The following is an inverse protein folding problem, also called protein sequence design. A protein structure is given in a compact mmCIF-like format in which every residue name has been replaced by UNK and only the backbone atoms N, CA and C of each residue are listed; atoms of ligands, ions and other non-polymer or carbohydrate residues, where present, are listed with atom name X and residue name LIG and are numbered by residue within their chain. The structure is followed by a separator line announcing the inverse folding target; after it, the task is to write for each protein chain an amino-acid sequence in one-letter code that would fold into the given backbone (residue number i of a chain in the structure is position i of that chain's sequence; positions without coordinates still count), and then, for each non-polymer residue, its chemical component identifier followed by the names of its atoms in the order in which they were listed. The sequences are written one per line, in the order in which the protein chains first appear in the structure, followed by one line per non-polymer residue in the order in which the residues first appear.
data_IF_472526819065
#
_entry.id   IF_472526819065
#
_cell.length_a   1.000
_cell.length_b   1.000
_cell.length_c   1.000
_cell.angle_alpha   90.00
_cell.angle_beta   90.00
_cell.angle_gamma   90.00
#
_symmetry.space_group_name_H-M   'P 1'
#
loop_
_entity.id
_entity.type
_entity.pdbx_description
1 polymer ?
#
# COMPACT_ATOMS: atom_id res chain seq x y z
N UNK A 1 20.63 0.19 -24.03
CA UNK A 1 20.96 0.89 -22.94
C UNK A 1 20.04 2.47 -23.24
N UNK A 2 19.73 3.28 -23.96
CA UNK A 2 19.01 3.94 -24.31
C UNK A 2 17.43 3.75 -23.83
N UNK A 3 17.27 2.72 -24.20
CA UNK A 3 15.56 2.57 -23.82
C UNK A 3 15.59 2.09 -22.79
N UNK A 4 16.34 1.71 -21.46
CA UNK A 4 16.34 1.21 -20.37
C UNK A 4 16.41 2.60 -20.00
N UNK A 5 17.23 3.58 -19.68
CA UNK A 5 17.44 4.94 -18.86
C UNK A 5 16.51 5.52 -19.65
N UNK A 6 15.58 5.61 -20.52
CA UNK A 6 14.49 6.29 -20.82
C UNK A 6 13.43 5.93 -20.27
N UNK A 7 13.23 4.13 -19.94
CA UNK A 7 12.40 3.95 -19.00
C UNK A 7 12.59 4.03 -17.65
N UNK A 8 13.47 4.37 -16.85
CA UNK A 8 13.65 4.88 -15.49
C UNK A 8 12.94 5.78 -15.52
N UNK A 9 13.63 6.98 -16.44
CA UNK A 9 13.04 8.43 -16.29
C UNK A 9 11.29 8.54 -16.01
N UNK A 10 10.68 7.71 -17.55
CA UNK A 10 9.51 7.80 -16.99
C UNK A 10 8.97 6.86 -16.28
N UNK A 11 9.25 5.89 -15.44
CA UNK A 11 8.89 5.31 -14.53
C UNK A 11 9.01 6.45 -13.28
N UNK A 12 10.10 7.01 -12.81
CA UNK A 12 10.40 8.48 -11.92
C UNK A 12 9.42 9.18 -12.16
N UNK A 13 9.83 10.13 -13.29
CA UNK A 13 8.36 10.86 -13.43
C UNK A 13 6.77 10.29 -12.84
N UNK A 14 5.99 9.54 -13.71
CA UNK A 14 5.07 8.78 -12.54
C UNK A 14 5.20 8.34 -11.72
N UNK A 15 6.14 8.38 -10.98
CA UNK A 15 6.46 7.87 -9.64
C UNK A 15 6.21 8.98 -8.78
N UNK A 16 6.66 10.58 -9.54
CA UNK A 16 6.42 11.58 -8.50
C UNK A 16 5.16 12.24 -9.16
N UNK A 17 4.34 12.13 -10.19
CA UNK A 17 3.34 12.55 -10.78
C UNK A 17 2.51 11.65 -10.56
N UNK A 18 2.00 11.57 -9.36
CA UNK A 18 0.46 10.48 -9.23
C UNK A 18 -0.84 10.97 -10.56
N UNK A 19 -0.85 11.78 -10.83
CA UNK A 19 -1.63 12.05 -11.99
C UNK A 19 -1.35 11.84 -13.41
N UNK A 20 -0.16 11.49 -13.52
CA UNK A 20 0.37 10.95 -15.06
C UNK A 20 0.21 9.45 -14.88
N UNK A 21 0.08 8.78 -13.85
CA UNK A 21 -0.23 7.34 -13.56
C UNK A 21 -1.31 6.97 -14.48
N UNK A 22 -1.19 5.71 -15.40
CA UNK A 22 -2.15 4.96 -16.00
C UNK A 22 -3.24 4.82 -14.86
N UNK A 23 -4.63 5.07 -15.29
CA UNK A 23 -5.88 4.73 -14.61
C UNK A 23 -6.85 4.09 -15.27
N UNK A 24 -7.26 3.41 -14.90
CA UNK A 24 -8.10 2.55 -15.52
C UNK A 24 -9.64 2.72 -14.52
N UNK A 25 -10.81 2.30 -15.20
CA UNK A 25 -12.06 2.58 -14.96
C UNK A 25 -11.79 0.91 -13.41
N UNK A 26 -12.07 1.38 -12.53
CA UNK A 26 -12.42 0.44 -11.30
C UNK A 26 -13.58 0.05 -11.04
N UNK A 27 -14.52 -0.67 -11.34
CA UNK A 27 -15.69 -0.51 -10.86
C UNK A 27 -15.46 -1.45 -9.17
N UNK A 28 -15.49 -0.35 -7.65
CA UNK A 28 -15.31 -0.74 -6.59
C UNK A 28 -17.03 -1.14 -5.88
N UNK A 29 -17.44 -1.94 -5.39
CA UNK A 29 -18.57 -2.25 -5.03
C UNK A 29 -19.18 -0.88 -3.65
N UNK A 30 -19.84 -0.54 -3.94
CA UNK A 30 -20.59 0.65 -2.93
C UNK A 30 -22.16 0.94 -3.64
N UNK A 31 -22.98 0.91 -2.34
CA UNK A 31 -24.39 1.40 -2.85
C UNK A 31 -24.35 3.08 -2.96
N UNK A 32 -24.73 3.16 -4.45
CA UNK A 32 -25.02 4.45 -4.80
C UNK A 32 -26.58 4.73 -5.31
N UNK A 33 -27.32 5.58 -4.42
CA UNK A 33 -28.18 6.07 -4.29
C UNK A 33 -28.57 7.25 -5.36
N UNK A 34 -28.92 6.95 -6.54
CA UNK A 34 -28.99 8.13 -7.63
C UNK A 34 -30.13 8.61 -8.03
N UNK A 35 -30.38 9.67 -7.86
CA UNK A 35 -31.79 10.47 -8.22
C UNK A 35 -31.59 10.62 -9.85
N UNK A 36 -32.85 10.01 -10.77
CA UNK A 36 -32.92 9.87 -11.92
C UNK A 36 -33.29 10.76 -12.53
N UNK A 37 -34.08 11.86 -13.53
CA UNK A 37 -35.22 12.44 -14.11
C UNK A 37 -34.78 12.05 -15.64
N UNK A 38 -35.35 12.23 -16.13
CA UNK A 38 -35.55 11.69 -17.47
C UNK A 38 -34.18 10.74 -18.29
N UNK A 39 -33.97 9.68 -18.11
CA UNK A 39 -33.44 8.61 -17.78
C UNK A 39 -31.28 9.27 -17.63
N UNK A 40 -31.23 10.58 -16.79
CA UNK A 40 -30.48 11.31 -16.66
C UNK A 40 -29.97 11.13 -14.99
N UNK A 41 -28.98 10.91 -14.16
CA UNK A 41 -28.63 10.87 -12.96
C UNK A 41 -28.37 12.34 -12.56
N UNK A 42 -29.51 12.71 -11.89
CA UNK A 42 -29.65 14.33 -11.68
C UNK A 42 -28.61 14.19 -10.43
N UNK A 43 -28.26 13.62 -9.40
CA UNK A 43 -27.76 13.65 -8.33
C UNK A 43 -27.66 12.20 -7.69
N UNK A 44 -26.30 12.27 -6.94
CA UNK A 44 -25.46 11.06 -6.74
C UNK A 44 -25.49 10.86 -5.34
N UNK A 45 -25.75 10.01 -4.56
CA UNK A 45 -24.79 9.89 -3.19
C UNK A 45 -24.24 8.79 -3.09
N UNK A 46 -23.02 8.30 -2.30
CA UNK A 46 -22.12 7.81 -2.58
C UNK A 46 -21.68 7.17 -0.94
N UNK A 47 -22.59 6.37 -0.31
CA UNK A 47 -22.57 5.70 1.05
C UNK A 47 -21.22 4.79 0.93
N UNK A 48 -20.05 5.11 1.49
CA UNK A 48 -19.09 4.20 1.70
C UNK A 48 -18.73 3.14 3.19
N UNK A 49 -19.29 4.10 4.45
CA UNK A 49 -19.51 3.84 5.33
C UNK A 49 -20.90 3.97 5.69
N UNK A 50 -22.07 2.77 6.03
CA UNK A 50 -23.30 3.41 6.78
C UNK A 50 -24.12 2.42 6.33
N UNK A 51 -25.43 2.65 6.77
CA UNK A 51 -26.54 1.48 6.38
C UNK A 51 -27.55 2.29 5.43
N UNK A 52 -28.00 1.78 4.66
CA UNK A 52 -29.18 1.92 4.09
C UNK A 52 -30.21 1.25 3.99
N UNK A 53 -31.57 2.25 4.33
CA UNK A 53 -33.01 1.79 4.61
C UNK A 53 -33.62 2.03 3.66
N UNK A 54 -34.03 1.23 2.78
CA UNK A 54 -35.06 1.31 1.58
C UNK A 54 -36.92 0.59 1.95
N UNK A 55 -37.47 1.72 1.74
CA UNK A 55 -39.01 0.93 1.87
C UNK A 55 -39.34 0.82 0.33
N UNK A 56 -39.21 -0.38 -0.31
CA UNK A 56 -40.13 -0.40 -1.40
C UNK A 56 -41.86 -0.85 -1.22
N UNK A 57 -42.52 -0.46 -2.11
CA UNK A 57 -43.92 -0.73 -2.39
C UNK A 57 -44.65 -1.87 -1.51
N UNK A 58 -44.10 -3.09 -1.44
CA UNK A 58 -44.43 -4.27 -0.59
C UNK A 58 -43.65 -4.54 0.54
N UNK A 59 -42.95 -3.60 1.25
CA UNK A 59 -42.57 -3.86 2.50
C UNK A 59 -40.92 -3.38 2.77
N UNK A 60 -40.75 -2.84 3.87
CA UNK A 60 -39.55 -2.22 4.79
C UNK A 60 -38.16 -3.64 4.14
N UNK A 61 -37.23 -2.92 3.48
CA UNK A 61 -36.01 -3.87 2.83
C UNK A 61 -35.01 -2.93 3.50
N UNK A 62 -34.19 -3.32 4.46
CA UNK A 62 -32.94 -2.87 5.15
C UNK A 62 -32.01 -3.68 4.25
N UNK A 63 -31.54 -2.63 3.57
CA UNK A 63 -30.04 -3.02 2.63
C UNK A 63 -28.62 -2.77 3.43
N UNK A 64 -28.14 -3.73 4.33
CA UNK A 64 -26.70 -3.38 4.79
C UNK A 64 -25.76 -3.32 3.56
N UNK A 65 -24.81 -2.57 3.95
CA UNK A 65 -23.78 -2.13 2.85
C UNK A 65 -23.04 -3.04 2.51
N UNK A 66 -22.38 -4.49 3.56
CA UNK A 66 -21.76 -4.96 3.25
C UNK A 66 -22.21 -6.46 2.85
N UNK A 67 -23.05 -6.49 2.85
CA UNK A 67 -24.22 -8.04 2.56
C UNK A 67 -24.84 -8.12 1.41
N UNK A 68 -25.29 -7.07 0.95
CA UNK A 68 -26.69 -7.38 -0.10
C UNK A 68 -26.01 -6.89 -1.42
N UNK A 69 -26.09 -7.84 -2.26
CA UNK A 69 -26.08 -6.90 -3.67
C UNK A 69 -27.87 -6.36 -3.80
N UNK A 70 -28.32 -4.98 -4.40
CA UNK A 70 -29.36 -4.52 -4.59
C UNK A 70 -30.29 -5.78 -5.67
N UNK A 71 -30.90 -5.83 -5.70
CA UNK A 71 -31.94 -5.97 -7.26
C UNK A 71 -31.78 -5.40 -8.08
N UNK A 72 -31.82 -5.39 -8.92
CA UNK A 72 -31.62 -3.94 -10.40
C UNK A 72 -33.55 -4.20 -10.78
N UNK A 73 -34.10 -2.87 -10.34
CA UNK A 73 -35.06 -2.46 -11.29
C UNK A 73 -36.44 -2.59 -9.64
N UNK A 74 -35.90 -2.26 -8.88
CA UNK A 74 -36.88 -1.76 -7.97
C UNK A 74 -37.39 -0.48 -7.45
N UNK A 75 -38.28 -0.17 -7.66
CA UNK A 75 -38.72 1.59 -7.38
C UNK A 75 -38.91 1.93 -5.85
N UNK A 76 -38.33 2.61 -5.24
CA UNK A 76 -37.94 2.64 -3.59
C UNK A 76 -39.06 4.29 -3.41
N UNK A 77 -39.49 4.01 -2.46
CA UNK A 77 -40.62 5.13 -2.74
C UNK A 77 -39.75 6.16 -0.99
N UNK A 78 -39.04 5.40 -0.47
CA UNK A 78 -38.45 6.11 0.78
C UNK A 78 -37.21 5.68 1.13
N UNK A 79 -35.46 5.98 0.86
CA UNK A 79 -34.52 5.57 1.21
C UNK A 79 -34.25 6.50 2.24
N UNK A 80 -33.59 6.21 3.67
CA UNK A 80 -32.81 6.62 4.63
C UNK A 80 -31.72 6.40 4.57
N UNK A 81 -30.63 7.18 4.59
CA UNK A 81 -29.35 7.61 4.61
C UNK A 81 -28.39 7.52 6.29
N UNK A 82 -27.93 6.79 6.78
CA UNK A 82 -27.24 6.66 7.93
C UNK A 82 -25.73 6.94 8.08
N UNK A 83 -25.29 7.85 9.16
CA UNK A 83 -23.28 7.52 9.32
C UNK A 83 -23.54 6.56 9.80
N UNK A 84 -22.03 6.22 9.47
CA UNK A 84 -20.94 4.97 10.52
C UNK A 84 -21.40 4.94 11.98
N UNK A 85 -22.29 5.31 12.52
CA UNK A 85 -22.10 5.98 13.69
C UNK A 85 -24.19 5.32 14.23
N UNK A 86 -24.36 5.78 12.83
CA UNK A 86 -26.39 4.65 13.49
C UNK A 86 -27.14 6.17 13.54
N UNK A 87 -26.75 7.81 13.16
CA UNK A 87 -27.32 8.98 13.13
C UNK A 87 -28.04 8.98 11.34
N UNK A 88 -29.18 9.98 10.72
CA UNK A 88 -29.58 10.01 9.82
C UNK A 88 -29.17 10.68 9.46
N UNK A 89 -28.64 10.86 8.16
CA UNK A 89 -27.94 12.24 7.36
C UNK A 89 -28.83 12.71 6.25
N UNK A 90 -29.35 12.15 5.70
CA UNK A 90 -30.58 12.25 4.44
C UNK A 90 -31.57 11.40 4.07
N UNK A 91 -32.58 11.60 3.86
CA UNK A 91 -33.82 11.21 3.52
C UNK A 91 -34.39 11.60 2.30
N UNK A 92 -34.66 10.55 1.23
CA UNK A 92 -35.04 10.67 0.15
C UNK A 92 -36.49 10.07 -0.18
N UNK A 93 -37.64 10.97 -0.07
CA UNK A 93 -38.97 10.67 -0.17
C UNK A 93 -39.48 10.43 -1.92
N UNK A 94 -40.07 9.31 -2.53
CA UNK A 94 -40.40 9.86 -4.09
C UNK A 94 -42.38 10.41 -3.53
N UNK A 95 -42.38 11.24 -3.62
CA UNK A 95 -44.24 11.35 -3.73
C UNK A 95 -44.23 12.68 -5.10
N UNK A 96 -45.53 11.76 -5.68
CA UNK A 96 -45.85 12.26 -7.07
C UNK A 96 -45.53 12.16 -8.34
N UNK A 97 -44.60 11.73 -8.42
CA UNK A 97 -43.75 11.92 -9.71
C UNK A 97 -42.48 12.56 -8.86
N UNK A 98 -42.11 13.18 -8.01
CA UNK A 98 -41.07 14.18 -7.58
C UNK A 98 -40.38 13.46 -6.29
N UNK A 99 -38.82 13.45 -6.30
CA UNK A 99 -37.89 13.12 -5.30
C UNK A 99 -37.52 14.52 -4.49
N UNK A 100 -37.79 14.19 -3.25
CA UNK A 100 -38.10 15.29 -2.19
C UNK A 100 -36.97 15.07 -1.13
N UNK A 101 -35.39 15.55 -1.47
CA UNK A 101 -34.33 15.14 -0.65
C UNK A 101 -34.32 16.26 0.50
N UNK A 102 -34.33 15.26 2.03
CA UNK A 102 -34.10 16.28 2.79
C UNK A 102 -33.09 15.98 3.96
N UNK A 103 -32.13 16.99 3.84
CA UNK A 103 -30.62 16.76 4.89
C UNK A 103 -31.10 18.12 5.88
N UNK A 104 -31.10 17.96 7.26
CA UNK A 104 -31.16 18.77 7.84
C UNK A 104 -32.70 19.37 7.74
N UNK A 105 -32.46 20.55 8.16
CA UNK A 105 -33.94 21.48 7.34
C UNK A 105 -33.83 22.58 6.49
N UNK A 106 -33.06 21.40 5.32
CA UNK A 106 -33.29 21.94 4.73
C UNK A 106 -33.77 21.26 3.23
N UNK A 107 -35.07 21.07 2.01
CA UNK A 107 -35.45 20.21 1.22
C UNK A 107 -35.55 21.06 0.23
N UNK A 108 -34.88 20.31 -0.44
CA UNK A 108 -34.90 20.49 -2.01
C UNK A 108 -35.87 19.45 -3.09
N UNK A 109 -36.82 19.42 -3.72
CA UNK A 109 -37.63 18.58 -4.68
C UNK A 109 -37.15 18.86 -5.91
N UNK A 110 -37.05 17.69 -6.75
CA UNK A 110 -36.59 17.32 -8.06
C UNK A 110 -37.96 16.66 -8.74
N UNK A 111 -38.59 17.45 -9.37
CA UNK A 111 -39.63 16.99 -10.62
C UNK A 111 -39.56 16.24 -11.38
N UNK A 112 -40.57 14.91 -11.81
CA UNK A 112 -39.90 14.17 -12.56
C UNK A 112 -38.85 12.94 -12.05
N UNK A 113 -38.83 12.94 -10.95
CA UNK A 113 -37.13 12.10 -10.51
C UNK A 113 -37.56 10.55 -10.23
N UNK A 114 -36.91 9.79 -10.24
CA UNK A 114 -36.84 8.01 -9.51
C UNK A 114 -35.40 7.86 -8.81
N UNK A 115 -35.47 7.21 -8.14
CA UNK A 115 -34.64 6.49 -7.01
C UNK A 115 -34.18 5.19 -7.87
N UNK A 116 -32.59 5.24 -7.95
CA UNK A 116 -31.77 4.19 -8.25
C UNK A 116 -31.02 4.17 -7.40
N UNK A 117 -30.92 2.69 -6.67
CA UNK A 117 -29.70 2.40 -6.21
C UNK A 117 -28.57 1.28 -7.57
N UNK A 118 -27.54 1.81 -7.54
CA UNK A 118 -26.44 0.88 -7.85
C UNK A 118 -25.54 0.21 -6.92
N UNK A 119 -24.88 -0.81 -7.15
CA UNK A 119 -23.83 -1.53 -6.62
C UNK A 119 -22.57 -1.16 -6.40
N UNK A 120 -22.51 -0.75 -7.74
CA UNK A 120 -21.26 0.39 -7.96
C UNK A 120 -20.75 1.22 -8.58
N UNK A 121 -19.97 1.84 -7.63
CA UNK A 121 -18.89 3.18 -8.47
C UNK A 121 -18.08 3.16 -9.27
N UNK A 122 -17.93 3.32 -10.85
CA UNK A 122 -16.72 3.34 -11.33
C UNK A 122 -15.73 4.43 -10.86
N UNK A 123 -14.62 4.16 -10.59
CA UNK A 123 -13.84 5.38 -9.49
C UNK A 123 -12.74 4.88 -10.73
N UNK A 124 -12.39 6.05 -11.25
CA UNK A 124 -10.73 6.27 -12.25
C UNK A 124 -9.86 6.12 -11.03
N UNK A 125 -9.35 5.19 -10.58
CA UNK A 125 -7.85 5.20 -10.26
C UNK A 125 -6.51 5.02 -10.36
N UNK A 126 -5.72 5.77 -10.32
CA UNK A 126 -4.16 5.39 -10.76
C UNK A 126 -3.92 3.98 -10.12
N UNK A 127 -3.15 3.29 -10.93
CA UNK A 127 -2.53 2.48 -10.59
C UNK A 127 -1.51 2.23 -10.06
N UNK A 128 -1.11 1.31 -8.76
CA UNK A 128 -0.20 1.44 -7.85
C UNK A 128 1.23 1.45 -8.42
N UNK A 129 2.11 2.22 -7.77
CA UNK A 129 3.61 2.20 -8.00
C UNK A 129 3.78 0.81 -8.54
N UNK A 130 4.20 0.33 -7.70
CA UNK A 130 4.72 -1.76 -8.11
C UNK A 130 3.87 -1.98 -9.34
N UNK A 131 3.14 -1.68 -9.70
CA UNK A 131 2.61 -2.17 -11.02
C UNK A 131 2.57 -1.27 -12.28
N UNK A 132 3.05 -0.07 -11.90
CA UNK A 132 3.75 1.01 -13.24
C UNK A 132 5.13 0.35 -13.35
N UNK A 133 5.56 0.03 -11.95
CA UNK A 133 7.03 -0.03 -12.65
C UNK A 133 7.16 -1.33 -13.28
N UNK A 134 6.60 -2.78 -13.31
CA UNK A 134 6.36 -3.73 -13.38
C UNK A 134 5.93 -3.62 -14.81
N UNK A 135 5.10 -3.12 -15.31
CA UNK A 135 4.64 -2.92 -16.61
C UNK A 135 5.97 -2.33 -17.48
N UNK A 136 6.13 -1.03 -17.45
CA UNK A 136 7.21 -0.44 -18.05
C UNK A 136 8.29 -0.67 -18.29
N UNK A 137 8.88 -1.46 -17.20
CA UNK A 137 10.34 -2.44 -17.67
C UNK A 137 10.37 -3.50 -17.80
N UNK A 138 8.51 -4.45 -18.03
CA UNK A 138 8.66 -5.30 -18.99
C UNK A 138 8.59 -4.70 -20.85
N UNK A 139 7.87 -3.75 -20.70
CA UNK A 139 7.48 -2.78 -21.71
C UNK A 139 9.13 -2.73 -22.47
N UNK A 140 9.87 -1.91 -21.37
CA UNK A 140 11.24 -1.54 -22.12
C UNK A 140 12.25 -2.72 -22.39
N UNK A 141 12.05 -4.07 -21.71
CA UNK A 141 12.25 -5.35 -21.89
C UNK A 141 12.13 -5.67 -23.45
N UNK A 142 10.79 -5.28 -23.66
CA UNK A 142 9.99 -6.15 -25.10
C UNK A 142 10.42 -5.16 -26.19
N UNK A 143 10.53 -4.07 -26.02
CA UNK A 143 11.35 -3.00 -26.84
C UNK A 143 12.76 -3.13 -27.08
N UNK A 144 13.68 -3.68 -26.08
CA UNK A 144 15.13 -3.81 -26.37
C UNK A 144 15.09 -4.90 -27.53
N UNK A 145 14.48 -6.26 -27.28
CA UNK A 145 14.48 -7.20 -28.09
C UNK A 145 13.49 -6.79 -29.03
N UNK A 146 12.79 -6.48 -29.12
CA UNK A 146 12.20 -5.59 -31.28
C UNK A 146 13.06 -4.78 -31.53
N UNK A 147 13.85 -3.81 -30.94
CA UNK A 147 14.73 -2.76 -31.48
C UNK A 147 16.01 -3.28 -31.70
N UNK A 148 16.40 -4.13 -31.28
CA UNK A 148 17.60 -4.35 -31.01
C UNK A 148 18.45 -5.98 -31.61
N UNK A 149 19.51 -5.96 -31.83
CA UNK A 149 19.91 -7.84 -32.42
C UNK A 149 19.71 -8.76 -31.43
N UNK A 150 19.30 -8.43 -29.78
CA UNK A 150 19.65 -9.45 -28.89
C UNK A 150 18.85 -10.57 -28.97
N UNK A 151 19.29 -11.53 -29.25
CA UNK A 151 19.06 -13.02 -28.98
C UNK A 151 18.34 -13.45 -28.21
N UNK A 152 17.17 -13.41 -27.67
CA UNK A 152 16.31 -13.94 -26.59
C UNK A 152 16.55 -15.25 -25.99
N UNK A 153 16.75 -16.89 -26.88
CA UNK A 153 17.15 -17.59 -26.51
C UNK A 153 18.63 -17.13 -25.25
N UNK A 154 19.28 -16.60 -25.25
CA UNK A 154 20.49 -16.32 -24.02
C UNK A 154 20.42 -15.58 -23.25
N UNK A 155 18.92 -14.99 -23.19
CA UNK A 155 18.84 -14.09 -21.95
C UNK A 155 18.95 -14.83 -20.73
N UNK A 156 17.99 -16.12 -21.08
CA UNK A 156 17.72 -17.15 -19.34
C UNK A 156 19.21 -18.32 -19.48
N UNK A 157 20.27 -17.60 -20.75
CA UNK A 157 21.40 -18.47 -20.14
C UNK A 157 22.60 -17.67 -19.64
N UNK A 158 22.39 -16.47 -19.37
CA UNK A 158 23.45 -15.53 -19.25
C UNK A 158 23.55 -15.94 -17.67
N UNK A 159 24.86 -15.22 -16.93
CA UNK A 159 25.06 -15.54 -15.75
C UNK A 159 24.34 -14.38 -15.03
N UNK A 160 23.82 -13.30 -15.39
CA UNK A 160 23.30 -12.07 -14.51
C UNK A 160 21.45 -12.48 -14.24
N UNK A 161 21.21 -13.62 -15.60
CA UNK A 161 19.65 -13.80 -15.03
C UNK A 161 19.59 -14.59 -14.58
N UNK A 162 20.67 -16.13 -14.44
CA UNK A 162 20.62 -17.00 -13.73
C UNK A 162 20.41 -16.33 -12.09
N UNK A 163 21.82 -15.74 -12.01
CA UNK A 163 21.85 -15.38 -10.71
C UNK A 163 20.79 -14.41 -9.75
N UNK A 164 20.23 -13.37 -10.51
CA UNK A 164 18.86 -12.61 -10.35
C UNK A 164 17.91 -13.60 -9.86
N UNK A 165 18.01 -14.52 -10.64
CA UNK A 165 16.50 -15.53 -10.61
C UNK A 165 17.09 -16.19 -9.16
N UNK A 166 17.92 -16.86 -8.96
CA UNK A 166 18.18 -17.53 -7.56
C UNK A 166 18.25 -16.72 -6.44
N UNK A 167 18.78 -15.46 -6.44
CA UNK A 167 19.15 -14.12 -5.64
C UNK A 167 16.94 -14.02 -5.36
N UNK A 168 16.23 -13.86 -6.49
CA UNK A 168 14.61 -13.71 -6.08
C UNK A 168 13.99 -14.82 -5.41
N UNK A 169 14.37 -16.52 -5.39
CA UNK A 169 13.84 -17.19 -5.11
C UNK A 169 14.32 -16.97 -3.80
N UNK A 170 15.40 -16.75 -3.26
CA UNK A 170 16.10 -16.98 -2.13
C UNK A 170 15.53 -15.93 -1.39
N UNK A 171 15.26 -14.57 -1.50
CA UNK A 171 14.51 -13.39 -1.18
C UNK A 171 13.24 -13.41 -0.72
N UNK A 172 12.63 -14.23 -1.83
CA UNK A 172 10.90 -14.40 -1.15
C UNK A 172 10.88 -15.55 0.11
N UNK A 173 12.02 -16.67 -0.59
CA UNK A 173 11.76 -17.61 0.30
C UNK A 173 11.69 -17.11 2.17
N UNK A 174 12.96 -16.44 2.02
CA UNK A 174 13.48 -15.74 3.90
C UNK A 174 11.94 -15.00 3.91
N UNK A 175 11.92 -13.85 3.12
CA UNK A 175 10.20 -13.33 3.07
C UNK A 175 9.08 -14.12 3.79
N UNK A 176 8.60 -15.23 2.97
CA UNK A 176 7.86 -16.33 3.53
C UNK A 176 7.58 -17.02 4.95
N UNK A 177 8.70 -17.74 5.13
CA UNK A 177 9.81 -18.16 6.14
C UNK A 177 9.39 -16.86 7.45
N UNK A 178 10.02 -16.14 7.48
CA UNK A 178 9.74 -14.56 8.14
C UNK A 178 8.10 -14.43 8.35
N UNK A 179 7.44 -14.05 7.82
CA UNK A 179 5.72 -13.90 7.48
C UNK A 179 5.09 -14.58 8.39
N UNK A 180 5.76 -16.33 8.08
CA UNK A 180 4.69 -17.35 8.64
C UNK A 180 5.41 -17.57 10.29
N UNK A 181 6.58 -17.62 10.48
CA UNK A 181 7.17 -17.24 11.57
C UNK A 181 6.19 -15.88 12.67
N UNK A 182 6.26 -14.90 12.36
CA UNK A 182 5.90 -13.87 12.51
C UNK A 182 4.21 -14.37 13.30
N UNK A 183 3.85 -14.22 11.63
CA UNK A 183 2.34 -14.75 11.75
C UNK A 183 1.81 -15.79 12.70
N UNK A 184 2.60 -17.08 13.58
CA UNK A 184 2.00 -17.73 14.58
C UNK A 184 2.33 -17.39 15.31
N UNK A 185 3.84 -16.36 15.77
CA UNK A 185 3.72 -15.76 16.64
C UNK A 185 3.53 -14.51 17.35
N UNK A 186 2.70 -13.61 16.24
CA UNK A 186 2.07 -12.62 16.62
C UNK A 186 1.52 -12.70 17.98
N UNK A 187 0.18 -13.67 18.28
CA UNK A 187 -0.11 -13.26 19.49
C UNK A 187 1.08 -13.30 21.12
N UNK A 188 2.41 -13.97 21.06
CA UNK A 188 3.49 -14.02 21.68
C UNK A 188 4.32 -12.70 21.98
N UNK A 189 4.00 -11.96 20.49
CA UNK A 189 5.36 -11.17 20.56
C UNK A 189 4.04 -10.00 21.09
N UNK A 190 2.74 -9.70 20.69
CA UNK A 190 1.95 -8.71 21.13
C UNK A 190 2.01 -8.35 23.07
N UNK A 191 1.92 -9.92 23.37
CA UNK A 191 2.03 -9.92 25.01
C UNK A 191 3.49 -9.90 25.69
N UNK A 192 4.96 -9.78 24.95
CA UNK A 192 5.89 -9.84 25.13
C UNK A 192 6.36 -8.71 24.69
N UNK A 193 6.45 -7.93 23.19
CA UNK A 193 6.66 -6.82 22.83
C UNK A 193 6.15 -5.67 23.19
N UNK A 194 4.88 -5.65 22.60
CA UNK A 194 3.76 -4.57 22.87
C UNK A 194 4.17 -3.44 23.66
N UNK A 195 4.24 -4.35 25.38
CA UNK A 195 4.22 -3.06 26.43
C UNK A 195 5.92 -2.80 26.37
N UNK A 196 6.60 -3.42 25.80
CA UNK A 196 8.16 -3.02 25.58
C UNK A 196 8.50 -1.89 24.70
N UNK A 197 8.11 -2.11 23.64
CA UNK A 197 7.85 -1.15 22.50
C UNK A 197 7.58 0.20 22.65
N UNK A 198 5.97 0.02 23.42
CA UNK A 198 5.74 1.31 24.27
C UNK A 198 6.55 2.43 25.43
N UNK A 199 7.25 1.18 25.91
CA UNK A 199 7.94 1.82 27.38
C UNK A 199 9.08 2.28 26.65
N UNK A 200 9.71 1.51 25.87
CA UNK A 200 10.87 1.83 25.48
C UNK A 200 11.04 1.87 23.77
N UNK A 201 10.80 3.09 22.60
CA UNK A 201 10.62 2.68 21.67
C UNK A 201 11.66 2.38 20.55
N UNK A 202 13.12 3.09 20.71
CA UNK A 202 14.09 2.14 20.61
C UNK A 202 14.34 0.82 20.24
N UNK A 203 13.49 0.20 20.71
CA UNK A 203 14.01 -1.08 20.89
C UNK A 203 13.29 -1.48 19.72
N UNK A 204 11.94 -0.98 18.95
CA UNK A 204 11.85 -1.19 17.45
C UNK A 204 12.94 -0.92 16.31
N UNK A 205 13.67 0.00 16.61
CA UNK A 205 14.85 -0.31 15.33
C UNK A 205 15.64 -0.94 15.89
N UNK A 206 16.06 -1.74 16.82
CA UNK A 206 16.59 -2.84 16.90
C UNK A 206 16.50 -4.22 16.26
N UNK A 207 15.01 -4.14 16.71
CA UNK A 207 14.19 -5.10 16.03
C UNK A 207 14.28 -5.64 14.15
N UNK A 208 13.51 -4.00 13.51
CA UNK A 208 13.98 -3.97 12.39
C UNK A 208 15.02 -4.34 11.92
N UNK A 209 16.57 -3.65 12.69
CA UNK A 209 17.91 -3.55 12.11
C UNK A 209 18.46 -5.28 12.11
N UNK A 210 17.72 -6.49 12.67
CA UNK A 210 18.07 -7.24 13.06
C UNK A 210 17.28 -8.01 11.77
N UNK A 211 15.72 -8.12 11.90
CA UNK A 211 15.12 -8.28 10.93
C UNK A 211 15.40 -8.10 9.37
N UNK A 212 16.37 -6.94 9.17
CA UNK A 212 16.52 -6.63 8.02
C UNK A 212 17.99 -7.55 7.93
N UNK A 213 18.62 -7.52 8.63
CA UNK A 213 19.87 -8.40 8.46
C UNK A 213 19.23 -9.31 8.09
N UNK A 214 18.53 -10.22 8.70
CA UNK A 214 17.98 -11.85 8.41
C UNK A 214 17.46 -11.98 7.47
N UNK A 215 16.80 -10.88 6.59
CA UNK A 215 16.09 -10.92 5.41
C UNK A 215 17.32 -10.35 4.07
N UNK A 216 18.05 -10.02 4.88
CA UNK A 216 18.74 -9.28 3.33
C UNK A 216 18.56 -9.09 2.72
N UNK A 217 16.87 -7.46 3.16
CA UNK A 217 16.06 -7.01 1.81
C UNK A 217 15.82 -5.83 3.02
N UNK A 218 15.84 -4.26 2.56
CA UNK A 218 15.17 -3.43 3.64
C UNK A 218 13.62 -3.29 3.16
N UNK A 219 13.14 -3.59 2.14
CA UNK A 219 11.95 -3.32 1.49
C UNK A 219 11.13 -4.93 1.99
N UNK A 220 11.74 -6.23 1.62
CA UNK A 220 11.11 -6.88 2.36
C UNK A 220 10.96 -7.10 4.01
N UNK A 221 12.19 -6.31 4.84
CA UNK A 221 12.22 -6.43 6.10
C UNK A 221 10.64 -5.41 6.51
N UNK A 222 10.48 -4.77 5.76
CA UNK A 222 9.47 -3.63 6.47
C UNK A 222 7.85 -4.45 6.09
N UNK A 223 8.17 -4.85 4.56
CA UNK A 223 6.75 -5.57 4.47
C UNK A 223 6.48 -6.59 5.21
N UNK A 224 7.13 -7.24 6.12
CA UNK A 224 7.04 -7.79 6.80
C UNK A 224 6.82 -7.52 8.13
N UNK A 225 7.79 -6.65 9.07
CA UNK A 225 7.82 -5.90 10.33
C UNK A 225 6.56 -4.90 10.51
N UNK A 226 6.44 -4.34 9.56
CA UNK A 226 5.51 -2.67 9.74
C UNK A 226 3.94 -2.76 10.12
N UNK A 227 3.68 -4.12 9.01
CA UNK A 227 2.09 -4.22 9.57
C UNK A 227 2.04 -5.37 10.78
N UNK A 228 2.91 -6.03 11.54
CA UNK A 228 3.28 -6.89 12.29
C UNK A 228 3.31 -5.94 13.66
N UNK A 229 4.25 -4.58 13.33
CA UNK A 229 4.33 -3.92 14.47
C UNK A 229 3.21 -3.16 14.64
N UNK A 230 2.04 -2.81 13.80
CA UNK A 230 0.65 -2.15 13.77
C UNK A 230 -0.09 -2.80 14.38
N UNK A 231 -0.07 -4.17 13.92
CA UNK A 231 -1.48 -4.93 14.56
C UNK A 231 -0.90 -5.27 16.69
N UNK A 232 0.18 -4.74 16.70
CA UNK A 232 0.26 -4.84 18.12
C UNK A 232 0.68 -3.62 19.04
N UNK A 233 0.03 -2.57 17.91
CA UNK A 233 -0.16 -1.37 19.08
C UNK A 233 0.78 -0.57 18.94
N UNK A 234 2.16 -0.42 17.69
CA UNK A 234 3.45 -0.09 17.88
C UNK A 234 2.59 1.82 17.13
N UNK A 235 2.74 2.58 18.06
CA UNK A 235 2.63 4.09 17.44
C UNK A 235 3.37 4.28 15.72
N UNK A 236 2.27 4.64 14.51
CA UNK A 236 3.02 4.88 13.54
C UNK A 236 4.10 6.21 13.26
N UNK A 237 3.89 6.59 14.31
CA UNK A 237 5.24 7.78 14.32
C UNK A 237 6.75 7.17 14.76
N UNK A 238 6.76 6.32 15.89
CA UNK A 238 7.93 5.26 16.22
C UNK A 238 8.35 4.47 14.98
N UNK A 239 7.29 4.10 14.06
CA UNK A 239 7.48 3.22 12.93
C UNK A 239 8.51 4.25 11.91
N UNK A 240 7.71 5.28 11.77
CA UNK A 240 8.09 6.29 10.92
C UNK A 240 9.85 7.32 11.44
N UNK A 241 9.96 7.23 12.71
CA UNK A 241 11.29 7.60 13.63
C UNK A 241 12.33 6.61 13.22
N UNK A 242 12.06 5.54 13.25
CA UNK A 242 12.92 4.46 13.20
C UNK A 242 12.75 3.67 11.60
N UNK A 243 12.76 4.05 10.65
CA UNK A 243 12.73 3.39 9.52
C UNK A 243 13.71 3.56 8.91
N UNK A 244 14.74 4.26 8.78
CA UNK A 244 16.45 3.90 9.08
C UNK A 244 17.05 2.34 9.09
N UNK A 245 16.56 2.22 10.50
CA UNK A 245 16.91 0.82 10.89
C UNK A 245 16.59 -0.64 10.38
N UNK A 246 16.00 0.00 8.73
CA UNK A 246 15.86 -1.49 8.06
C UNK A 246 17.20 -1.22 7.08
N UNK A 247 17.66 -0.38 7.14
CA UNK A 247 19.39 -0.34 6.50
C UNK A 247 20.28 -1.75 7.29
N UNK A 248 20.14 -2.81 7.45
CA UNK A 248 21.31 -3.77 8.31
C UNK A 248 21.70 -4.69 7.50
N UNK A 249 22.13 -4.79 6.36
CA UNK A 249 22.63 -5.82 5.70
C UNK A 249 24.35 -5.61 5.32
N UNK A 250 24.36 -4.46 5.66
CA UNK A 250 25.92 -3.91 5.81
C UNK A 250 26.63 -4.81 6.92
N UNK A 251 25.87 -5.23 8.03
CA UNK A 251 26.41 -6.12 9.11
C UNK A 251 26.39 -7.45 9.16
N UNK A 252 26.63 -8.64 7.95
CA UNK A 252 27.62 -9.17 7.60
C UNK A 252 27.30 -8.95 5.88
N UNK A 253 28.45 -8.61 5.15
CA UNK A 253 28.69 -8.18 3.69
C UNK A 253 28.49 -9.19 2.75
N UNK A 254 27.66 -9.71 2.71
CA UNK A 254 26.87 -10.78 1.88
C UNK A 254 26.54 -10.35 0.63
N UNK A 255 25.74 -9.20 0.73
CA UNK A 255 25.49 -8.42 -0.23
C UNK A 255 26.25 -7.66 -1.54
N UNK A 256 26.13 -7.92 -3.05
CA UNK A 256 26.95 -8.28 -4.02
C UNK A 256 27.74 -6.48 -3.87
N UNK A 257 26.50 -5.71 -3.14
CA UNK A 257 27.27 -4.22 -3.44
C UNK A 257 28.30 -4.31 -2.44
N UNK A 258 28.90 -4.84 -1.72
CA UNK A 258 29.85 -4.89 -0.71
C UNK A 258 31.04 -5.71 -0.74
N UNK A 259 30.49 -6.71 -1.68
CA UNK A 259 31.48 -7.63 -2.36
C UNK A 259 32.28 -6.86 -3.31
N UNK A 260 31.18 -6.47 -4.48
CA UNK A 260 32.02 -5.33 -5.33
C UNK A 260 32.65 -4.31 -4.81
N UNK A 261 32.53 -3.34 -3.78
CA UNK A 261 33.18 -2.59 -2.98
C UNK A 261 34.39 -2.89 -2.80
N UNK A 262 34.34 -3.76 -2.16
CA UNK A 262 35.43 -4.87 -1.91
C UNK A 262 37.24 -4.69 -2.42
N UNK A 263 36.29 -5.61 -3.97
CA UNK A 263 36.90 -5.90 -5.41
C UNK A 263 37.00 -4.39 -6.25
N UNK A 264 36.46 -3.56 -6.41
CA UNK A 264 36.83 -2.04 -6.32
C UNK A 264 38.00 -1.10 -5.98
N UNK A 265 38.23 -1.80 -4.81
CA UNK A 265 38.66 -0.58 -3.55
C UNK A 265 40.59 -1.09 -3.95
N UNK A 266 41.00 -0.03 -4.48
CA UNK A 266 42.55 -0.38 -5.14
C UNK A 266 43.41 0.43 -3.81
N UNK A 267 43.01 1.01 -3.01
CA UNK A 267 43.60 1.16 -1.51
C UNK A 267 43.44 0.37 -0.71
N UNK A 268 43.50 -0.76 -0.75
CA UNK A 268 43.17 -1.82 0.41
C UNK A 268 42.53 -1.70 1.32
N UNK A 269 41.39 -0.33 1.78
CA UNK A 269 41.18 -0.15 2.85
C UNK A 269 39.72 -0.54 3.23
N UNK A 270 38.93 -0.95 2.08
CA UNK A 270 37.82 -1.82 2.42
C UNK A 270 38.39 -3.19 2.26
N UNK A 271 37.99 -3.78 3.21
CA UNK A 271 37.88 -5.40 3.45
C UNK A 271 37.00 -6.10 4.55
N UNK A 272 37.53 -7.22 4.66
CA UNK A 272 36.91 -8.02 5.75
C UNK A 272 38.18 -8.71 6.20
N UNK A 273 37.97 -8.87 7.89
CA UNK A 273 39.03 -8.88 8.63
C UNK A 273 38.74 -10.58 8.76
N UNK A 274 39.60 -10.50 10.23
CA UNK A 274 39.20 -12.24 10.77
C UNK A 274 37.85 -12.74 10.90
N UNK A 275 36.77 -11.56 11.04
CA UNK A 275 35.74 -12.43 11.31
C UNK A 275 34.98 -11.56 10.05
N UNK A 276 33.36 -12.77 9.62
CA UNK A 276 32.59 -11.89 8.52
C UNK A 276 32.19 -10.41 9.43
N UNK A 277 32.02 -10.60 10.25
CA UNK A 277 31.01 -9.22 11.08
C UNK A 277 32.37 -7.77 11.15
N UNK A 278 33.43 -8.65 11.02
CA UNK A 278 34.78 -7.57 11.34
C UNK A 278 34.95 -6.82 9.39
N UNK A 279 34.59 -5.60 8.95
CA UNK A 279 34.42 -5.66 8.08
C UNK A 279 34.18 -3.91 7.82
N UNK A 280 34.89 -3.65 7.45
CA UNK A 280 35.01 -1.36 7.15
C UNK A 280 33.68 -0.96 6.75
N UNK A 281 32.59 -1.77 6.46
CA UNK A 281 31.59 -1.14 6.27
C UNK A 281 30.35 -1.13 7.78
N UNK A 282 31.01 -1.86 8.98
CA UNK A 282 30.23 -1.78 9.97
C UNK A 282 30.05 -0.46 11.00
N UNK A 283 31.26 -0.04 10.94
CA UNK A 283 31.30 1.56 11.18
C UNK A 283 30.55 2.87 10.78
N UNK A 284 30.97 3.04 9.60
CA UNK A 284 30.29 3.81 8.94
C UNK A 284 28.69 3.38 8.85
N UNK A 285 28.12 2.24 8.66
CA UNK A 285 26.61 1.59 8.51
C UNK A 285 25.88 1.84 9.82
N UNK A 286 26.50 1.77 11.20
CA UNK A 286 26.21 2.06 12.64
C UNK A 286 25.95 3.55 12.64
N UNK A 287 26.99 4.35 12.53
CA UNK A 287 27.11 5.57 12.33
C UNK A 287 26.28 6.23 11.44
N UNK A 288 25.59 5.12 10.16
CA UNK A 288 24.40 5.86 9.08
C UNK A 288 23.27 5.87 10.55
N UNK A 289 23.05 4.44 10.36
CA UNK A 289 22.09 3.98 10.98
C UNK A 289 21.35 4.70 12.51
N UNK A 290 22.20 4.49 13.52
CA UNK A 290 22.50 5.11 14.86
C UNK A 290 22.01 7.17 14.59
N UNK A 291 22.49 7.48 13.79
CA UNK A 291 22.03 9.27 13.58
C UNK A 291 20.82 9.30 12.97
N UNK A 292 20.89 8.70 11.89
CA UNK A 292 19.24 8.65 10.99
C UNK A 292 18.14 8.36 12.12
N UNK A 293 18.15 7.38 13.12
CA UNK A 293 17.45 7.10 14.11
C UNK A 293 17.00 7.94 15.06
N UNK A 294 18.12 8.76 15.45
CA UNK A 294 18.06 9.71 16.88
C UNK A 294 17.24 10.89 16.36
N UNK A 295 18.03 11.43 14.88
CA UNK A 295 17.07 12.35 14.22
C UNK A 295 15.53 12.56 13.82
N UNK A 296 15.22 11.10 13.37
CA UNK A 296 14.30 10.52 13.22
C UNK A 296 13.32 10.94 14.35
N UNK A 297 13.30 10.12 15.57
CA UNK A 297 12.78 10.45 16.58
C UNK A 297 12.49 12.29 17.09
N UNK A 298 13.59 13.04 16.94
CA UNK A 298 14.18 14.36 17.27
C UNK A 298 13.03 14.90 17.04
N UNK A 299 12.56 14.80 15.28
CA UNK A 299 12.00 15.37 14.03
C UNK A 299 10.57 14.79 14.73
N UNK A 300 10.04 13.30 14.72
CA UNK A 300 8.84 13.09 15.06
C UNK A 300 8.00 13.92 16.38
N UNK A 301 8.85 13.58 17.18
CA UNK A 301 8.81 14.46 18.55
C UNK A 301 8.38 16.04 18.08
N UNK A 302 9.70 16.78 17.24
CA UNK A 302 9.50 18.16 17.25
C UNK A 302 7.90 18.92 15.97
N UNK A 303 7.85 17.41 15.26
CA UNK A 303 6.60 17.83 14.51
C UNK A 303 5.05 17.73 15.16
N UNK A 304 5.41 16.86 16.39
CA UNK A 304 3.75 16.57 16.71
C UNK A 304 3.13 15.42 16.26
N UNK A 305 4.31 14.23 15.63
CA UNK A 305 3.65 12.78 15.52
C UNK A 305 3.54 12.27 16.77
N UNK A 306 4.56 12.78 17.48
CA UNK A 306 5.01 11.74 19.08
C UNK A 306 4.28 12.41 20.14
#
# INVERSE_FOLDING_TARGET
MWIFFGAILVVAALGYFKELRPSFEKSTPAQVVEVVSDNKAVQSFNVKDGKIVALAKEGKVALDVKDSKAKAKTAYDNIEIYDAKGVLTQTLAAQDNNVVITAGDKSDTIANATIVLKDSVKKKAPLGMVHVIQIFMLLAGALIIIFTKTDAGKISKNEIFRSGMIALVAVFGISWMAETMFTVHTPMMKAALGDIVKAHPWTYAVMLLLISKFVNSQAAALVAFVPLALNIGVDPAIILAFAAACYGYYILPTYPSDLAAIQFDRSGTTHIGKFVINHSFILPGLIGVITSCIFGYIFTGMFGYL
#
